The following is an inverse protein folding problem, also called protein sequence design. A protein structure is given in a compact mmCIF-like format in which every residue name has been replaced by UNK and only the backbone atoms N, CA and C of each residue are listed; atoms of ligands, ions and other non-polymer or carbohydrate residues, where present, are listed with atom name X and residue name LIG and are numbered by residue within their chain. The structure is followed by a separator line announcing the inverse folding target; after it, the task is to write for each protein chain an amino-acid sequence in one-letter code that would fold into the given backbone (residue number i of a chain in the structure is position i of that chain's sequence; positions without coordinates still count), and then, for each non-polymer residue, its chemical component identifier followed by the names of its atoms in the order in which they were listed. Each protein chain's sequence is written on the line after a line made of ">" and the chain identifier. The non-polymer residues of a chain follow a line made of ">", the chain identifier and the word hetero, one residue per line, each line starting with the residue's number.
data_IF_047485613708
#
_entry.id   IF_047485613708
#
_cell.length_a   1.000
_cell.length_b   1.000
_cell.length_c   1.000
_cell.angle_alpha   90.00
_cell.angle_beta   90.00
_cell.angle_gamma   90.00
#
_symmetry.space_group_name_H-M   'P 1'
#
loop_
_entity.id
_entity.type
_entity.pdbx_description
1 polymer ?
#
# COMPACT_ATOMS: atom_id res chain seq x y z
N UNK A 1 -0.60 -22.30 15.91
CA UNK A 1 -1.97 -22.31 15.49
C UNK A 1 -2.95 -21.38 16.10
N UNK A 2 -3.77 -20.64 15.63
CA UNK A 2 -4.79 -20.14 16.53
C UNK A 2 -6.67 -20.80 16.93
N UNK A 3 -6.05 -21.93 16.25
CA UNK A 3 -7.16 -23.11 15.84
C UNK A 3 -6.89 -24.48 16.32
N UNK A 4 -7.17 -25.24 16.77
CA UNK A 4 -7.03 -26.59 16.82
C UNK A 4 -7.19 -27.05 15.46
N UNK A 5 -6.25 -28.13 15.36
CA UNK A 5 -6.24 -28.79 14.10
C UNK A 5 -7.42 -29.88 13.87
N UNK A 6 -8.15 -30.13 14.52
CA UNK A 6 -9.51 -30.81 13.97
C UNK A 6 -10.41 -29.82 14.27
N UNK A 7 -10.35 -28.30 14.95
CA UNK A 7 -11.31 -27.71 13.94
C UNK A 7 -11.28 -26.71 12.65
N UNK A 8 -9.91 -26.68 12.36
CA UNK A 8 -9.55 -26.42 11.09
C UNK A 8 -9.60 -27.21 10.04
N UNK A 9 -9.91 -28.93 10.33
CA UNK A 9 -10.40 -29.92 9.07
C UNK A 9 -11.54 -29.84 9.63
N UNK A 10 -12.10 -29.91 10.37
CA UNK A 10 -13.61 -29.12 10.07
C UNK A 10 -14.34 -28.27 9.04
N UNK A 11 -13.61 -27.15 9.62
CA UNK A 11 -13.86 -25.86 8.37
C UNK A 11 -13.83 -26.44 7.71
N UNK A 12 -12.57 -26.72 6.81
CA UNK A 12 -11.92 -27.23 5.55
C UNK A 12 -13.17 -28.41 4.91
N UNK A 13 -13.50 -29.01 6.07
CA UNK A 13 -14.63 -29.88 5.30
C UNK A 13 -15.94 -29.76 4.92
N UNK A 14 -16.07 -28.73 5.45
CA UNK A 14 -17.90 -28.09 5.84
C UNK A 14 -17.36 -26.92 4.28
N UNK A 15 -16.61 -26.60 4.02
CA UNK A 15 -16.26 -25.75 2.75
C UNK A 15 -15.76 -26.35 1.64
N UNK A 16 -16.68 -27.01 0.49
CA UNK A 16 -15.94 -27.80 -0.52
C UNK A 16 -15.13 -26.70 -1.31
N UNK A 17 -13.84 -26.67 -1.73
CA UNK A 17 -13.35 -25.26 -2.71
C UNK A 17 -13.93 -24.98 -4.01
N UNK A 18 -15.12 -25.77 -4.55
CA UNK A 18 -15.88 -25.46 -5.78
C UNK A 18 -16.74 -24.66 -5.22
N UNK A 19 -17.22 -24.58 -3.60
CA UNK A 19 -18.82 -23.87 -3.63
C UNK A 19 -18.11 -22.44 -3.17
N UNK A 20 -16.84 -22.34 -2.35
CA UNK A 20 -16.38 -21.22 -1.89
C UNK A 20 -15.66 -20.23 -3.22
N UNK A 21 -15.08 -20.86 -4.09
CA UNK A 21 -14.79 -20.94 -5.68
C UNK A 21 -15.38 -20.16 -6.23
N UNK A 22 -16.72 -20.68 -6.22
CA UNK A 22 -17.86 -20.87 -7.67
C UNK A 22 -18.50 -19.15 -7.32
N UNK A 23 -18.57 -19.09 -5.74
CA UNK A 23 -18.91 -17.49 -5.53
C UNK A 23 -18.36 -16.05 -6.31
N UNK A 24 -17.29 -16.59 -6.85
CA UNK A 24 -16.29 -15.53 -7.47
C UNK A 24 -16.10 -15.87 -8.51
N UNK A 25 -16.08 -16.87 -9.62
CA UNK A 25 -15.87 -17.18 -10.51
C UNK A 25 -16.58 -18.34 -11.25
N UNK A 26 -17.03 -18.18 -12.42
CA UNK A 26 -17.73 -18.88 -13.09
C UNK A 26 -16.90 -20.15 -13.34
N UNK A 27 -17.14 -21.56 -13.11
CA UNK A 27 -16.29 -22.21 -13.02
C UNK A 27 -16.98 -23.85 -14.49
N UNK A 28 -16.48 -23.56 -15.17
CA UNK A 28 -16.93 -25.26 -16.01
C UNK A 28 -16.00 -26.30 -15.65
N UNK A 29 -16.59 -27.55 -15.85
CA UNK A 29 -16.17 -28.73 -15.75
C UNK A 29 -15.18 -29.02 -17.06
N UNK A 30 -13.86 -29.79 -16.57
CA UNK A 30 -13.38 -30.49 -17.72
C UNK A 30 -12.50 -31.63 -16.97
N UNK A 31 -12.70 -32.92 -17.45
CA UNK A 31 -12.51 -33.81 -16.55
C UNK A 31 -12.99 -34.06 -15.13
N UNK A 32 -11.83 -34.50 -14.24
CA UNK A 32 -12.28 -34.39 -12.63
C UNK A 32 -12.07 -32.59 -12.23
N UNK A 33 -11.57 -31.73 -12.90
CA UNK A 33 -11.30 -30.22 -13.00
C UNK A 33 -12.10 -29.67 -13.07
N UNK A 34 -12.32 -28.53 -12.23
CA UNK A 34 -12.96 -27.25 -13.12
C UNK A 34 -11.97 -26.16 -12.89
N UNK A 35 -12.91 -25.49 -14.63
CA UNK A 35 -11.69 -24.75 -15.33
C UNK A 35 -12.63 -22.66 -14.69
N UNK A 36 -11.69 -22.00 -14.61
CA UNK A 36 -12.19 -20.44 -14.85
C UNK A 36 -11.45 -19.33 -15.23
N UNK A 37 -11.84 -18.08 -15.21
CA UNK A 37 -11.18 -17.15 -15.21
C UNK A 37 -10.38 -17.37 -13.92
N UNK A 38 -8.73 -16.73 -14.08
CA UNK A 38 -8.54 -16.31 -12.40
C UNK A 38 -8.78 -15.28 -11.76
N UNK A 39 -9.82 -15.31 -10.37
CA UNK A 39 -9.75 -13.45 -9.61
C UNK A 39 -8.39 -12.90 -8.97
N UNK A 40 -7.01 -13.45 -9.58
CA UNK A 40 -6.18 -13.03 -8.84
C UNK A 40 -5.37 -12.04 -10.07
N UNK A 41 -5.34 -12.39 -11.24
CA UNK A 41 -4.86 -11.83 -12.50
C UNK A 41 -5.88 -11.89 -13.33
N UNK A 42 -5.39 -10.17 -14.70
CA UNK A 42 -6.17 -10.14 -15.74
C UNK A 42 -6.03 -11.30 -16.83
N UNK A 43 -6.96 -12.14 -17.51
CA UNK A 43 -6.33 -13.17 -18.44
C UNK A 43 -7.92 -13.40 -19.26
N UNK A 44 -7.52 -13.87 -20.61
CA UNK A 44 -8.64 -14.07 -21.47
C UNK A 44 -8.84 -15.72 -21.64
N UNK A 45 -8.06 -16.44 -20.97
CA UNK A 45 -7.81 -17.77 -21.35
C UNK A 45 -8.67 -18.48 -20.17
N UNK A 46 -9.15 -19.64 -19.55
CA UNK A 46 -9.34 -20.07 -18.25
C UNK A 46 -7.28 -20.42 -18.04
N UNK A 47 -7.02 -20.26 -17.25
CA UNK A 47 -6.12 -20.87 -16.50
C UNK A 47 -6.03 -21.30 -14.81
N UNK A 48 -6.97 -21.19 -14.80
CA UNK A 48 -7.48 -21.28 -12.84
C UNK A 48 -7.92 -22.62 -13.14
N UNK A 49 -7.47 -23.60 -12.02
CA UNK A 49 -8.12 -24.94 -12.00
C UNK A 49 -8.38 -25.19 -10.77
N UNK A 50 -9.64 -25.60 -10.31
CA UNK A 50 -9.97 -25.91 -9.27
C UNK A 50 -9.91 -27.84 -8.93
N UNK A 51 -9.48 -28.40 -8.21
CA UNK A 51 -9.54 -30.03 -8.35
C UNK A 51 -10.35 -30.01 -6.70
N UNK A 52 -11.76 -30.72 -6.69
CA UNK A 52 -12.22 -30.71 -5.78
C UNK A 52 -11.85 -31.83 -4.75
N UNK A 53 -12.04 -33.20 -6.06
CA UNK A 53 -11.09 -34.55 -5.03
C UNK A 53 -10.33 -34.05 -3.54
N UNK A 54 -9.20 -32.73 -4.60
CA UNK A 54 -7.70 -32.55 -3.83
C UNK A 54 -8.20 -31.41 -2.57
N UNK A 55 -9.35 -30.31 -2.55
CA UNK A 55 -10.01 -29.39 -2.18
C UNK A 55 -8.51 -27.91 -2.38
N UNK A 56 -8.29 -27.95 -3.49
CA UNK A 56 -6.62 -27.09 -3.75
C UNK A 56 -7.49 -26.49 -5.01
N UNK A 57 -7.10 -25.32 -5.46
CA UNK A 57 -7.14 -24.42 -6.39
C UNK A 57 -5.33 -24.35 -6.74
N UNK A 58 -5.50 -24.08 -8.02
CA UNK A 58 -4.29 -23.76 -8.62
C UNK A 58 -4.55 -22.82 -10.07
N UNK A 59 -3.44 -21.67 -10.07
CA UNK A 59 -3.73 -21.23 -12.18
C UNK A 59 -2.42 -20.81 -12.31
N UNK A 60 -2.42 -21.59 -13.58
CA UNK A 60 -1.58 -21.41 -14.40
C UNK A 60 -0.40 -20.61 -14.64
N UNK A 61 -1.20 -19.17 -15.14
CA UNK A 61 -1.28 -18.21 -15.31
C UNK A 61 0.00 -17.48 -14.17
N UNK A 62 -0.79 -17.09 -12.96
CA UNK A 62 -0.02 -16.33 -12.03
C UNK A 62 0.54 -17.49 -11.33
N UNK A 63 1.07 -18.94 -10.78
CA UNK A 63 0.91 -19.53 -10.02
C UNK A 63 0.41 -19.85 -8.79
N UNK A 64 -0.77 -18.97 -8.23
CA UNK A 64 -1.27 -19.42 -7.11
C UNK A 64 -1.92 -19.98 -7.03
N UNK A 65 -1.60 -20.66 -5.60
CA UNK A 65 -2.46 -21.77 -5.14
C UNK A 65 -2.95 -22.06 -3.91
N UNK A 66 -3.11 -23.26 -3.24
CA UNK A 66 -3.45 -24.01 -2.28
C UNK A 66 -5.07 -24.00 -2.12
N UNK A 67 -4.91 -24.47 -0.33
CA UNK A 67 -6.94 -24.83 0.03
C UNK A 67 -8.07 -23.61 -0.08
N UNK A 68 -8.88 -23.95 0.81
CA UNK A 68 -9.91 -23.11 0.84
C UNK A 68 -9.41 -22.07 1.69
N UNK A 69 -8.86 -22.49 2.67
CA UNK A 69 -8.39 -21.15 3.21
C UNK A 69 -7.64 -20.08 2.91
N UNK A 70 -6.84 -20.49 2.21
CA UNK A 70 -5.61 -19.96 0.89
C UNK A 70 -6.59 -19.01 0.00
N UNK A 71 -7.48 -19.92 -0.72
CA UNK A 71 -7.78 -19.16 -1.33
C UNK A 71 -9.30 -18.05 -0.67
N UNK A 72 -9.70 -18.10 0.21
CA UNK A 72 -10.28 -16.87 1.38
C UNK A 72 -9.64 -15.63 1.43
N UNK A 73 -8.11 -16.48 1.99
CA UNK A 73 -7.06 -14.92 2.51
C UNK A 73 -7.32 -14.53 1.17
N UNK A 74 -7.11 -14.87 -0.03
CA UNK A 74 -5.85 -14.22 -1.43
C UNK A 74 -7.49 -13.15 -2.16
N UNK A 75 -8.73 -13.83 -1.80
CA UNK A 75 -9.85 -13.12 -2.70
C UNK A 75 -10.24 -11.88 -1.60
N UNK A 76 -10.14 -12.38 -0.32
CA UNK A 76 -11.33 -11.32 0.36
C UNK A 76 -9.32 -10.10 1.36
N UNK A 77 -8.42 -10.56 0.93
CA UNK A 77 -7.22 -9.73 1.22
C UNK A 77 -7.20 -10.20 3.26
N UNK A 78 -7.73 -11.52 3.65
CA UNK A 78 -7.69 -11.92 4.82
C UNK A 78 -6.20 -12.23 5.69
N UNK A 79 -6.17 -12.37 7.26
CA UNK A 79 -5.41 -12.72 7.73
C UNK A 79 -6.00 -14.69 8.08
N UNK A 80 -5.01 -15.10 7.91
CA UNK A 80 -5.22 -16.54 8.48
C UNK A 80 -6.31 -16.80 9.23
N UNK A 81 -6.16 -16.12 10.20
CA UNK A 81 -7.08 -16.41 11.23
C UNK A 81 -8.96 -15.64 10.73
N UNK A 82 -8.93 -14.81 10.42
CA UNK A 82 -9.96 -13.65 9.87
C UNK A 82 -10.53 -15.10 8.71
N UNK A 83 -9.42 -15.68 7.52
CA UNK A 83 -10.15 -16.50 6.60
C UNK A 83 -11.10 -17.69 6.94
N UNK A 84 -10.44 -18.48 8.00
CA UNK A 84 -10.68 -19.60 8.79
C UNK A 84 -12.41 -18.79 9.86
N UNK A 85 -11.77 -17.71 10.23
CA UNK A 85 -13.37 -17.34 11.01
C UNK A 85 -14.67 -16.94 10.05
N UNK A 86 -14.39 -16.92 8.59
CA UNK A 86 -15.19 -16.25 7.54
C UNK A 86 -15.80 -17.54 7.63
N UNK A 87 -14.96 -18.60 6.95
CA UNK A 87 -15.45 -19.81 6.60
C UNK A 87 -16.20 -20.90 7.50
N UNK A 88 -15.84 -20.69 8.75
CA UNK A 88 -16.79 -20.99 10.56
C UNK A 88 -18.04 -20.99 10.14
N UNK A 89 -18.31 -19.16 10.15
CA UNK A 89 -19.59 -18.51 10.53
C UNK A 89 -19.73 -19.14 9.12
N UNK A 90 -19.77 -19.43 7.74
CA UNK A 90 -20.22 -19.76 6.15
C UNK A 90 -20.79 -21.05 6.26
N UNK A 91 -19.64 -22.02 7.15
CA UNK A 91 -20.49 -23.27 7.73
C UNK A 91 -21.36 -23.31 8.94
N UNK A 92 -21.52 -22.20 9.69
CA UNK A 92 -22.25 -22.49 10.60
C UNK A 92 -21.86 -23.27 12.09
N UNK A 93 -20.65 -22.63 12.34
CA UNK A 93 -19.98 -23.47 13.20
C UNK A 93 -19.23 -22.70 14.28
N UNK A 94 -19.39 -22.75 15.71
CA UNK A 94 -19.27 -21.59 16.52
C UNK A 94 -17.26 -21.95 16.59
N UNK A 95 -16.89 -21.04 16.35
CA UNK A 95 -15.21 -20.74 16.61
C UNK A 95 -15.07 -21.08 18.14
N UNK A 96 -14.18 -21.69 18.25
CA UNK A 96 -13.63 -22.00 19.72
C UNK A 96 -12.78 -20.94 20.18
N UNK A 97 -13.36 -20.60 21.21
CA UNK A 97 -12.68 -19.40 21.97
C UNK A 97 -11.51 -19.55 22.91
N UNK A 98 -10.37 -19.45 21.85
CA UNK A 98 -8.67 -18.77 22.07
C UNK A 98 -9.24 -17.25 22.92
N UNK A 99 -9.29 -17.02 23.85
CA UNK A 99 -9.21 -15.77 25.00
C UNK A 99 -8.16 -14.96 24.40
N UNK A 100 -6.88 -15.08 23.98
CA UNK A 100 -5.96 -14.59 24.03
C UNK A 100 -5.58 -13.81 22.26
N UNK A 101 -6.85 -14.72 21.26
CA UNK A 101 -6.72 -14.41 19.89
C UNK A 101 -8.33 -13.15 19.77
N UNK A 102 -9.01 -13.33 20.68
CA UNK A 102 -10.29 -12.76 21.33
C UNK A 102 -9.84 -11.29 21.45
N UNK A 103 -9.08 -11.67 22.65
CA UNK A 103 -8.82 -10.30 23.42
C UNK A 103 -7.64 -9.41 22.03
N UNK A 104 -6.56 -10.03 21.28
CA UNK A 104 -6.07 -9.31 20.49
C UNK A 104 -6.87 -8.67 19.23
N UNK A 105 -7.88 -9.54 19.05
CA UNK A 105 -8.81 -8.79 17.88
C UNK A 105 -9.59 -8.09 18.47
N UNK A 106 -9.78 -7.90 19.45
CA UNK A 106 -10.88 -6.71 20.17
C UNK A 106 -9.49 -5.78 20.70
N UNK A 107 -8.58 -5.88 21.17
CA UNK A 107 -7.36 -4.73 20.90
C UNK A 107 -7.35 -4.00 19.22
N UNK A 108 -7.49 -4.99 18.42
CA UNK A 108 -7.02 -4.41 17.06
C UNK A 108 -8.29 -3.23 16.53
N UNK A 109 -9.78 -4.10 16.79
CA UNK A 109 -10.75 -3.14 16.61
C UNK A 109 -10.63 -1.85 17.20
N UNK A 110 -10.27 -1.86 18.74
CA UNK A 110 -9.94 -0.63 19.59
C UNK A 110 -9.40 0.49 18.80
N UNK A 111 -8.14 0.07 18.77
CA UNK A 111 -6.79 0.54 17.96
C UNK A 111 -7.18 1.11 16.13
N UNK A 112 -8.71 0.50 15.41
CA UNK A 112 -8.76 1.09 14.57
C UNK A 112 -9.88 1.97 14.50
N UNK A 113 -10.80 1.75 15.49
CA UNK A 113 -11.61 2.74 16.06
C UNK A 113 -11.23 3.99 16.41
N UNK A 114 -9.74 4.08 17.48
CA UNK A 114 -9.17 5.17 17.68
C UNK A 114 -8.59 6.20 16.49
N UNK A 115 -7.64 4.94 15.63
CA UNK A 115 -7.04 5.80 14.33
C UNK A 115 -8.33 6.58 13.79
N UNK A 116 -9.72 6.11 13.40
CA UNK A 116 -10.77 7.05 13.07
C UNK A 116 -10.86 7.83 13.40
N UNK A 117 -11.48 7.93 14.55
CA UNK A 117 -11.50 9.34 15.56
C UNK A 117 -10.11 10.32 15.93
N UNK A 118 -9.04 9.79 15.70
CA UNK A 118 -7.30 10.45 15.64
C UNK A 118 -7.94 11.59 14.03
N UNK A 119 -8.42 10.61 13.10
CA UNK A 119 -8.03 11.21 11.38
C UNK A 119 -9.49 12.33 11.23
N UNK A 120 -10.47 12.27 11.98
CA UNK A 120 -11.43 12.97 12.09
C UNK A 120 -10.86 14.29 12.89
N UNK A 121 -10.02 14.18 14.36
CA UNK A 121 -9.75 14.99 14.48
C UNK A 121 -8.74 15.99 14.22
N UNK A 122 -7.70 15.60 13.65
CA UNK A 122 -7.41 15.97 12.53
C UNK A 122 -7.36 16.66 11.58
N UNK A 123 -8.57 16.12 10.74
CA UNK A 123 -9.63 16.60 9.50
C UNK A 123 -10.29 18.03 10.01
N UNK A 124 -10.58 17.96 11.42
CA UNK A 124 -11.70 19.36 12.06
C UNK A 124 -10.46 20.12 12.24
N UNK A 125 -9.17 19.87 12.19
CA UNK A 125 -8.08 20.93 12.68
C UNK A 125 -8.04 21.76 11.40
N UNK A 126 -7.90 20.93 10.11
CA UNK A 126 -7.59 21.81 9.19
C UNK A 126 -7.88 22.52 8.91
N UNK A 127 -9.93 22.34 9.04
CA UNK A 127 -10.45 23.72 8.95
C UNK A 127 -11.10 24.95 10.23
N UNK A 128 -10.44 24.21 11.49
CA UNK A 128 -10.17 25.10 12.73
C UNK A 128 -9.45 26.73 12.06
N UNK A 129 -9.60 27.39 12.76
CA UNK A 129 -8.41 28.55 12.79
C UNK A 129 -6.77 28.09 12.88
N UNK A 130 -7.04 27.28 13.86
CA UNK A 130 -5.71 26.75 14.35
C UNK A 130 -4.93 25.73 12.78
N UNK A 131 -6.01 25.52 11.64
CA UNK A 131 -5.14 24.95 10.67
C UNK A 131 -5.41 25.51 9.47
N UNK A 132 -5.25 26.96 9.34
CA UNK A 132 -5.87 27.81 8.45
C UNK A 132 -4.09 28.00 7.46
N UNK A 133 -2.72 27.68 8.48
CA UNK A 133 -1.92 27.90 7.57
C UNK A 133 -1.65 26.66 6.69
N UNK A 134 -1.82 25.48 7.58
CA UNK A 134 -1.59 24.26 6.54
C UNK A 134 -2.83 24.13 5.66
N UNK A 135 -3.98 24.06 5.70
CA UNK A 135 -5.11 24.28 4.46
C UNK A 135 -4.65 25.32 3.29
N UNK A 136 -3.84 26.73 3.92
CA UNK A 136 -3.44 27.64 2.49
C UNK A 136 -1.76 26.69 2.10
N UNK A 137 -1.46 25.88 2.72
CA UNK A 137 -0.25 25.37 2.62
C UNK A 137 -1.02 24.51 1.44
N UNK A 138 -1.87 23.18 1.46
CA UNK A 138 -2.28 22.03 0.82
C UNK A 138 -2.97 22.47 -0.30
N UNK A 139 -3.47 23.94 -0.32
CA UNK A 139 -4.17 24.67 -1.40
C UNK A 139 -3.23 25.34 -2.27
N UNK A 140 -2.02 26.07 -1.69
CA UNK A 140 -1.31 26.29 -2.70
C UNK A 140 -0.18 25.21 -3.58
N UNK A 141 -0.43 23.82 -2.95
CA UNK A 141 0.46 22.67 -3.57
C UNK A 141 -0.95 22.04 -4.27
N UNK A 142 -1.59 23.02 -4.51
CA UNK A 142 -2.72 22.43 -6.14
C UNK A 142 -3.66 21.59 -5.07
N UNK A 143 -3.82 21.08 -3.98
CA UNK A 143 -4.91 20.54 -3.85
C UNK A 143 -6.46 20.72 -3.43
N UNK A 144 -7.25 19.89 -4.21
CA UNK A 144 -8.75 20.79 -4.20
C UNK A 144 -9.33 20.17 -3.31
N UNK A 145 -9.95 20.92 -3.00
CA UNK A 145 -11.47 20.51 -1.61
C UNK A 145 -11.94 18.74 -1.56
N UNK A 146 -12.14 18.26 -2.87
CA UNK A 146 -12.42 17.24 -3.10
C UNK A 146 -11.19 16.06 -2.73
N UNK A 147 -10.41 16.66 -3.21
CA UNK A 147 -9.18 15.67 -2.98
C UNK A 147 -8.68 15.44 -1.26
N UNK A 148 -8.29 16.79 -0.87
CA UNK A 148 -8.39 16.95 0.58
C UNK A 148 -9.71 16.38 1.58
N UNK A 149 -10.79 15.95 0.91
CA UNK A 149 -11.93 15.32 1.74
C UNK A 149 -11.76 13.44 1.09
N UNK A 150 -11.13 13.52 0.04
CA UNK A 150 -11.18 11.82 0.01
C UNK A 150 -9.91 11.29 0.72
N UNK A 151 -8.75 11.86 0.05
CA UNK A 151 -7.61 11.99 1.50
C UNK A 151 -7.91 11.53 2.63
N UNK A 152 -8.22 12.48 3.66
CA UNK A 152 -8.96 12.89 4.59
C UNK A 152 -7.66 13.09 5.42
N UNK A 153 -7.16 14.42 4.19
CA UNK A 153 -6.31 15.37 5.01
C UNK A 153 -6.35 16.05 6.09
N UNK A 154 -5.74 16.20 7.04
CA UNK A 154 -6.24 16.98 8.20
C UNK A 154 -4.73 17.38 8.63
N UNK A 155 -5.00 18.07 9.94
CA UNK A 155 -3.91 18.84 10.24
C UNK A 155 -3.63 18.48 12.10
N UNK A 156 -2.19 18.45 12.62
CA UNK A 156 -1.67 18.09 14.18
C UNK A 156 -1.35 19.86 14.59
N UNK A 157 -2.16 20.10 15.14
CA UNK A 157 -1.91 21.35 16.06
C UNK A 157 -0.73 21.11 16.74
N UNK A 158 -0.24 22.39 16.73
CA UNK A 158 0.94 22.79 17.35
C UNK A 158 0.71 22.85 19.00
N UNK A 159 0.57 21.55 19.29
CA UNK A 159 0.24 21.31 20.95
C UNK A 159 0.54 20.42 21.51
N UNK A 160 0.72 19.84 22.59
CA UNK A 160 1.42 18.69 23.14
C UNK A 160 0.28 17.58 23.65
N UNK A 161 -0.56 17.82 23.67
CA UNK A 161 -1.97 17.32 24.34
C UNK A 161 -3.55 17.45 23.55
N UNK A 162 -3.22 18.07 22.55
CA UNK A 162 -5.03 17.90 22.27
C UNK A 162 -5.20 16.70 21.93
N UNK A 163 -4.89 15.73 20.69
CA UNK A 163 -4.86 14.73 20.90
C UNK A 163 -5.17 13.69 21.75
N UNK A 164 -4.85 13.94 22.58
CA UNK A 164 -4.51 13.04 23.81
C UNK A 164 -5.46 13.49 24.60
N UNK A 165 -5.70 14.84 24.91
CA UNK A 165 -7.25 15.16 25.65
C UNK A 165 -8.18 14.95 24.90
N UNK A 166 -8.42 14.76 23.52
CA UNK A 166 -9.60 14.97 22.92
C UNK A 166 -9.99 12.88 22.87
N UNK A 167 -9.06 12.19 22.47
CA UNK A 167 -9.18 10.95 22.99
C UNK A 167 -9.51 10.11 24.33
N UNK A 168 -8.96 10.82 25.11
CA UNK A 168 -9.59 10.57 26.64
C UNK A 168 -10.90 10.56 26.54
N UNK A 169 -11.54 12.23 26.40
CA UNK A 169 -13.01 12.41 26.15
C UNK A 169 -13.61 11.72 25.69
N UNK A 170 -12.90 10.87 24.81
CA UNK A 170 -13.95 9.97 23.94
C UNK A 170 -13.42 8.55 24.76
N UNK A 171 -13.25 8.82 25.77
CA UNK A 171 -13.28 6.78 26.38
C UNK A 171 -11.91 6.12 25.96
N UNK A 172 -10.59 6.52 25.43
CA UNK A 172 -9.67 5.81 24.74
C UNK A 172 -9.11 5.75 26.37
N UNK A 173 -8.24 4.53 26.83
CA UNK A 173 -7.25 4.51 27.91
C UNK A 173 -5.78 4.86 27.48
N UNK A 174 -5.29 5.55 28.12
CA UNK A 174 -3.67 5.74 28.07
C UNK A 174 -2.59 4.54 27.76
N UNK A 175 -3.50 3.41 28.13
CA UNK A 175 -2.47 2.03 27.20
C UNK A 175 -2.60 2.40 25.53
N UNK A 176 -4.26 2.03 25.34
CA UNK A 176 -4.84 1.94 24.08
C UNK A 176 -4.04 3.02 23.39
N UNK A 177 -3.95 4.50 24.07
CA UNK A 177 -2.87 5.48 23.04
C UNK A 177 -1.71 5.03 22.95
N UNK A 178 -1.19 4.42 24.07
CA UNK A 178 0.33 4.25 23.73
C UNK A 178 0.71 3.33 22.63
N UNK A 179 -0.32 2.15 22.39
CA UNK A 179 -0.50 1.27 21.16
C UNK A 179 -0.82 1.74 19.92
N UNK A 180 -1.38 2.74 19.70
CA UNK A 180 -1.60 3.20 18.87
C UNK A 180 -0.33 3.83 17.99
N UNK A 181 0.30 4.00 19.01
CA UNK A 181 1.38 5.07 17.97
C UNK A 181 1.36 6.05 17.95
N UNK A 182 0.19 7.06 18.00
CA UNK A 182 -0.10 8.22 18.12
C UNK A 182 -0.13 9.28 19.05
N UNK A 183 0.94 8.80 20.20
CA UNK A 183 1.41 9.82 20.79
C UNK A 183 2.94 9.31 21.52
N UNK A 184 3.55 9.76 22.41
CA UNK A 184 5.02 9.51 22.75
C UNK A 184 5.12 9.70 24.32
N UNK A 185 5.99 8.49 25.01
CA UNK A 185 5.65 9.17 26.85
C UNK A 185 7.08 9.96 26.97
N UNK A 186 6.52 10.38 27.49
CA UNK A 186 8.01 11.92 28.11
C UNK A 186 8.92 10.48 29.30
N UNK A 187 10.41 10.82 28.75
CA UNK A 187 11.21 9.83 29.76
C UNK A 187 11.39 11.10 31.18
N UNK A 188 11.08 12.28 31.20
CA UNK A 188 10.88 12.62 32.39
C UNK A 188 10.23 12.63 33.82
N UNK A 189 8.76 12.04 33.02
CA UNK A 189 7.73 12.25 33.77
C UNK A 189 6.46 11.25 33.90
N UNK A 190 6.61 10.05 32.34
CA UNK A 190 5.99 9.54 32.32
C UNK A 190 4.80 10.17 31.79
N UNK A 191 4.99 10.96 31.07
CA UNK A 191 3.00 11.42 31.07
C UNK A 191 3.23 11.39 29.01
N UNK A 192 2.03 11.37 28.80
CA UNK A 192 1.54 11.29 27.34
C UNK A 192 1.81 12.34 26.62
N UNK A 193 2.32 12.48 25.56
CA UNK A 193 2.10 13.42 24.50
C UNK A 193 1.77 13.46 23.25
N UNK A 194 1.42 14.42 22.20
CA UNK A 194 0.74 13.96 20.90
C UNK A 194 2.23 14.18 20.14
N UNK A 195 2.29 12.38 19.48
CA UNK A 195 3.56 12.31 18.98
C UNK A 195 3.97 13.08 17.47
N UNK A 196 2.44 13.74 16.65
CA UNK A 196 2.35 14.99 15.78
C UNK A 196 2.22 16.25 16.39
N UNK A 197 2.54 16.99 16.01
CA UNK A 197 2.60 18.46 16.24
C UNK A 197 3.21 19.50 15.06
N UNK A 198 2.58 20.18 14.76
CA UNK A 198 2.52 21.27 13.69
C UNK A 198 2.63 20.72 12.42
N UNK A 199 1.76 19.86 11.82
CA UNK A 199 2.31 18.75 10.74
C UNK A 199 0.67 18.73 9.91
N UNK A 200 0.66 18.88 8.85
CA UNK A 200 -0.10 18.30 7.73
C UNK A 200 -0.27 16.93 7.62
N UNK A 201 -1.42 16.46 8.08
CA UNK A 201 -1.62 14.90 8.34
C UNK A 201 -2.11 14.27 6.94
N UNK A 202 -1.75 12.57 6.54
CA UNK A 202 -1.73 12.23 6.05
C UNK A 202 -2.69 10.74 6.45
N UNK A 203 -3.48 10.13 6.69
CA UNK A 203 -4.33 9.38 7.01
C UNK A 203 -3.63 7.83 6.17
N UNK A 204 -2.84 6.99 6.43
CA UNK A 204 -2.72 5.73 5.74
C UNK A 204 -3.54 4.58 6.19
N UNK A 205 -4.30 4.44 4.94
CA UNK A 205 -5.50 3.59 4.89
C UNK A 205 -5.35 2.41 4.50
N UNK A 206 -5.80 1.29 5.34
CA UNK A 206 -5.46 0.05 4.68
C UNK A 206 -6.30 -0.70 3.22
N UNK A 207 -6.06 -1.68 2.63
CA UNK A 207 -6.84 -2.01 1.94
C UNK A 207 -8.38 -2.49 1.80
N UNK A 208 -8.85 -2.46 3.43
CA UNK A 208 -9.90 -2.75 3.83
C UNK A 208 -10.96 -1.60 4.02
N UNK A 209 -10.20 -0.09 4.25
CA UNK A 209 -10.58 1.22 4.78
C UNK A 209 -10.09 1.44 5.93
N UNK A 210 -9.09 0.61 6.90
CA UNK A 210 -9.16 0.92 8.28
C UNK A 210 -8.20 2.14 8.19
N UNK A 211 -8.02 3.03 8.76
CA UNK A 211 -7.19 3.34 8.92
C UNK A 211 -5.99 3.18 10.60
N UNK A 212 -4.92 2.87 9.51
CA UNK A 212 -3.78 1.70 10.38
C UNK A 212 -2.58 2.92 10.66
N UNK A 213 -2.63 3.97 10.39
CA UNK A 213 -1.36 5.20 10.78
C UNK A 213 -1.23 6.44 9.92
N UNK A 214 -0.47 7.24 10.44
CA UNK A 214 -0.06 8.45 9.96
C UNK A 214 1.07 8.93 9.12
N UNK A 215 0.82 9.10 8.02
CA UNK A 215 1.99 10.12 7.91
C UNK A 215 1.85 11.78 8.07
N UNK A 216 3.29 12.51 8.59
CA UNK A 216 2.62 13.86 8.81
C UNK A 216 3.96 15.11 8.13
N UNK A 217 3.89 15.57 7.38
CA UNK A 217 4.15 16.90 6.97
C UNK A 217 4.61 17.85 7.80
N UNK A 218 5.39 18.10 8.38
CA UNK A 218 6.29 19.26 8.90
C UNK A 218 5.67 20.81 8.41
N UNK A 219 4.99 21.34 8.93
CA UNK A 219 4.65 23.12 8.66
C UNK A 219 5.56 23.79 8.96
N UNK A 220 6.01 23.94 9.40
CA UNK A 220 7.20 24.72 10.22
C UNK A 220 8.63 24.27 10.44
N UNK A 221 9.81 24.85 9.70
CA UNK A 221 10.91 24.55 9.98
C UNK A 221 11.34 25.15 10.95
N UNK A 222 11.20 25.64 12.33
CA UNK A 222 11.63 26.13 13.87
C UNK A 222 12.35 25.14 13.92
N UNK A 223 12.43 23.73 14.15
CA UNK A 223 13.37 22.65 14.35
C UNK A 223 14.13 22.48 13.29
N UNK A 224 15.55 22.64 13.02
CA UNK A 224 16.30 22.20 11.72
C UNK A 224 16.51 20.59 11.99
N UNK A 225 16.21 19.95 13.23
CA UNK A 225 16.72 18.52 13.31
C UNK A 225 14.92 17.67 13.05
N UNK A 226 13.98 18.26 13.24
CA UNK A 226 13.03 17.73 13.13
C UNK A 226 12.88 16.99 11.36
N UNK A 227 12.49 15.79 11.20
CA UNK A 227 12.13 14.85 10.28
C UNK A 227 10.69 15.89 9.26
N UNK A 228 11.52 16.37 7.94
CA UNK A 228 10.37 16.48 7.40
C UNK A 228 9.42 16.40 6.82
N UNK A 229 9.06 14.33 7.05
CA UNK A 229 7.96 13.19 7.15
C UNK A 229 8.26 12.74 8.20
N UNK A 230 7.38 12.82 9.20
CA UNK A 230 7.10 11.60 9.83
C UNK A 230 6.22 10.83 10.02
N UNK A 231 6.35 9.06 10.23
CA UNK A 231 5.03 8.61 10.19
C UNK A 231 4.92 7.56 11.58
N UNK A 232 4.04 7.32 11.27
CA UNK A 232 3.49 6.38 12.93
C UNK A 232 4.91 4.81 12.86
N UNK A 233 4.84 4.59 14.11
CA UNK A 233 5.81 3.47 14.54
C UNK A 233 4.98 2.16 13.54
N UNK A 234 5.79 0.80 14.22
CA UNK A 234 5.23 0.11 13.99
C UNK A 234 4.20 -0.34 15.23
N UNK A 235 2.86 -0.91 14.79
CA UNK A 235 2.00 -1.23 15.89
C UNK A 235 1.02 -2.29 15.41
N UNK A 236 0.06 -2.79 16.23
CA UNK A 236 -0.62 -3.79 16.10
C UNK A 236 -0.90 -4.23 15.03
N UNK A 237 -1.48 -2.89 14.23
CA UNK A 237 -2.95 -2.54 13.25
C UNK A 237 -1.71 -2.11 11.86
N UNK A 238 -0.59 -2.30 12.20
CA UNK A 238 0.05 -1.02 11.24
C UNK A 238 1.82 -1.66 11.36
N UNK A 239 2.18 -2.36 9.96
CA UNK A 239 3.52 -2.41 8.83
C UNK A 239 3.75 -1.39 8.10
N UNK A 240 4.88 -1.02 8.28
CA UNK A 240 5.40 0.30 7.04
C UNK A 240 5.68 -1.13 5.62
N UNK A 241 6.30 -2.13 5.59
CA UNK A 241 6.43 -3.25 4.93
C UNK A 241 5.56 -3.53 3.98
N UNK A 242 4.55 -3.89 5.04
CA UNK A 242 2.95 -4.30 4.38
C UNK A 242 2.10 -4.05 3.80
N UNK A 243 2.36 -2.45 3.53
CA UNK A 243 1.15 -1.59 3.74
C UNK A 243 1.85 -0.50 2.51
N UNK A 244 1.21 0.26 1.83
CA UNK A 244 1.33 1.20 0.81
C UNK A 244 0.39 2.18 0.78
N UNK A 245 0.62 3.29 0.49
CA UNK A 245 -0.42 4.89 0.37
C UNK A 245 -1.39 4.43 -0.72
N UNK A 246 -2.48 5.39 -0.28
CA UNK A 246 -3.33 4.84 -1.86
C UNK A 246 -3.82 3.67 -2.06
N UNK A 247 -3.19 2.87 -2.37
CA UNK A 247 -3.09 1.18 -2.83
C UNK A 247 -4.75 0.88 -2.32
N UNK A 248 -5.85 1.01 -1.15
CA UNK A 248 -7.16 1.28 -1.09
C UNK A 248 -7.89 1.46 -2.64
N UNK A 249 -7.44 2.53 -2.65
CA UNK A 249 -8.17 3.57 -3.88
C UNK A 249 -7.33 2.89 -4.94
N UNK A 250 -6.46 2.80 -5.48
CA UNK A 250 -5.77 2.26 -6.56
C UNK A 250 -6.31 0.91 -7.01
N UNK A 251 -6.54 -0.64 -6.34
CA UNK A 251 -6.84 -1.27 -6.41
C UNK A 251 -8.46 -1.76 -6.95
N UNK A 252 -8.99 -0.55 -7.23
CA UNK A 252 -10.52 0.10 -7.73
C UNK A 252 -10.01 0.41 -9.70
N UNK A 253 -8.66 0.72 -9.42
CA UNK A 253 -8.51 0.97 -10.69
C UNK A 253 -8.76 0.66 -12.06
N UNK A 254 -8.84 0.90 -13.02
CA UNK A 254 -9.30 0.23 -14.77
C UNK A 254 -8.17 0.22 -15.57
N UNK A 255 -6.91 0.80 -15.12
CA UNK A 255 -6.25 1.20 -15.76
C UNK A 255 -5.20 0.03 -16.35
N UNK A 256 -5.28 -0.83 -15.47
CA UNK A 256 -4.71 -2.22 -15.98
C UNK A 256 -3.13 -2.09 -15.50
N UNK A 257 -2.55 -1.39 -14.88
CA UNK A 257 -1.50 -1.15 -14.08
C UNK A 257 -1.13 -0.34 -13.06
N UNK A 258 0.04 -0.33 -11.75
CA UNK A 258 -0.30 0.26 -11.10
C UNK A 258 0.94 1.69 -11.21
N UNK A 259 0.76 2.59 -10.83
CA UNK A 259 2.23 3.90 -10.49
C UNK A 259 2.83 3.80 -9.08
N UNK A 260 4.18 3.47 -8.96
CA UNK A 260 4.90 3.49 -7.77
C UNK A 260 5.71 4.76 -8.01
N UNK A 261 5.31 5.33 -6.93
CA UNK A 261 5.65 6.76 -6.02
C UNK A 261 6.78 7.05 -5.29
N UNK A 262 7.22 7.76 -4.68
CA UNK A 262 7.99 7.90 -3.36
C UNK A 262 7.12 8.07 -2.37
N UNK A 263 6.67 9.71 -2.75
CA UNK A 263 5.81 10.22 -1.91
C UNK A 263 4.41 10.59 -1.75
N UNK A 264 4.16 11.10 -0.77
CA UNK A 264 2.44 10.90 -0.55
C UNK A 264 2.01 12.52 -1.46
N UNK A 265 2.32 12.89 -1.24
CA UNK A 265 2.53 14.50 -2.22
C UNK A 265 1.98 13.82 -4.08
N UNK A 266 2.77 13.39 -3.81
CA UNK A 266 3.26 12.68 -5.41
C UNK A 266 1.24 12.05 -5.86
N UNK A 267 1.22 11.05 -4.81
CA UNK A 267 0.63 9.79 -5.69
C UNK A 267 -0.84 10.43 -5.21
N UNK A 268 -1.39 11.73 -4.29
CA UNK A 268 -2.31 12.34 -4.04
C UNK A 268 -2.66 13.52 -5.36
N UNK A 269 -1.48 14.04 -6.24
CA UNK A 269 -1.36 14.98 -7.03
C UNK A 269 -2.01 13.97 -8.31
N UNK A 270 -1.11 12.47 -8.87
CA UNK A 270 -1.77 11.37 -9.68
C UNK A 270 -3.05 11.52 -9.81
N UNK A 271 -3.45 11.19 -8.16
CA UNK A 271 -4.66 10.87 -8.24
C UNK A 271 -5.76 11.97 -9.05
N UNK A 272 -5.43 13.26 -7.98
CA UNK A 272 -6.48 14.22 -8.50
C UNK A 272 -6.41 14.55 -10.06
N UNK A 273 -5.03 14.41 -10.86
CA UNK A 273 -5.38 14.52 -12.09
C UNK A 273 -5.83 13.60 -12.86
N UNK A 274 -6.46 11.77 -12.12
CA UNK A 274 -7.20 11.35 -12.60
C UNK A 274 -6.49 9.81 -12.88
N UNK A 275 -5.13 9.89 -12.20
CA UNK A 275 -4.46 8.71 -12.15
C UNK A 275 -4.83 7.94 -10.77
N UNK A 276 -5.60 7.69 -10.95
CA UNK A 276 -6.34 6.84 -9.65
C UNK A 276 -5.33 5.29 -9.16
N UNK A 277 -4.30 4.68 -10.13
CA UNK A 277 -3.70 3.63 -10.02
C UNK A 277 -2.72 4.24 -9.16
N UNK A 278 -2.37 5.25 -8.60
CA UNK A 278 -0.75 5.87 -8.09
C UNK A 278 -0.93 5.46 -6.68
N UNK A 279 0.19 4.87 -6.32
CA UNK A 279 0.48 4.21 -4.79
C UNK A 279 2.04 5.20 -4.27
N UNK A 280 2.06 4.89 -3.10
CA UNK A 280 3.89 5.23 -2.39
C UNK A 280 4.11 4.39 -1.57
N UNK A 281 5.04 4.52 -1.77
CA UNK A 281 5.38 4.01 -0.18
C UNK A 281 5.63 4.91 1.03
N UNK A 282 5.83 4.11 2.15
CA UNK A 282 6.07 4.82 3.45
C UNK A 282 6.74 5.48 4.31
N UNK A 283 7.82 6.38 3.47
CA UNK A 283 8.73 6.24 3.62
C UNK A 283 10.28 5.49 3.84
N UNK A 284 9.90 4.83 3.13
CA UNK A 284 10.86 3.25 3.15
C UNK A 284 10.72 3.24 1.84
N UNK A 285 12.40 2.49 1.42
CA UNK A 285 13.14 1.74 0.11
C UNK A 285 11.68 1.01 0.07
N UNK A 286 11.03 0.61 -1.27
CA UNK A 286 10.39 -0.85 -1.62
C UNK A 286 10.73 -1.85 -0.96
N UNK A 287 10.11 -2.79 -0.48
CA UNK A 287 10.56 -4.07 0.27
C UNK A 287 9.62 -5.05 -0.50
N UNK A 288 10.33 -6.85 -0.45
CA UNK A 288 9.76 -7.89 -0.90
C UNK A 288 7.87 -8.11 -0.62
N UNK A 289 7.50 -7.59 0.84
CA UNK A 289 6.26 -7.47 1.10
C UNK A 289 5.68 -6.79 0.23
N UNK A 290 6.40 -5.02 -0.13
CA UNK A 290 5.67 -4.64 -0.65
C UNK A 290 5.44 -4.82 -1.88
N UNK A 291 5.82 -5.08 -3.23
CA UNK A 291 6.58 -5.85 -4.43
C UNK A 291 5.14 -6.79 -4.60
N UNK A 292 4.97 -8.01 -3.23
CA UNK A 292 4.34 -8.96 -3.18
C UNK A 292 2.66 -8.49 -2.64
N UNK A 293 2.65 -7.40 -1.85
CA UNK A 293 1.14 -7.01 -2.39
C UNK A 293 1.16 -6.38 -3.61
N UNK A 294 1.57 -6.17 -4.45
CA UNK A 294 1.44 -4.81 -6.02
C UNK A 294 0.90 -6.12 -6.44
N UNK A 295 1.68 -7.19 -6.51
CA UNK A 295 1.50 -8.41 -7.95
C UNK A 295 -0.11 -8.74 -7.18
N UNK A 296 -0.64 -8.77 -6.21
CA UNK A 296 -2.14 -9.17 -6.02
C UNK A 296 -3.18 -8.14 -6.42
N UNK A 297 -2.54 -7.26 -7.25
CA UNK A 297 -3.68 -6.06 -7.88
C UNK A 297 -3.06 -5.58 -8.72
N UNK A 298 -2.12 -6.28 -9.44
CA UNK A 298 -2.06 -5.92 -10.89
C UNK A 298 -0.55 -6.70 -11.54
N UNK A 299 -0.71 -6.36 -12.72
CA UNK A 299 0.43 -7.68 -13.50
C UNK A 299 1.56 -6.58 -14.04
N UNK A 300 1.84 -5.44 -14.00
CA UNK A 300 2.66 -4.78 -14.66
C UNK A 300 2.57 -3.05 -13.78
N UNK A 301 3.36 -3.02 -12.89
CA UNK A 301 4.04 -1.63 -12.46
C UNK A 301 4.84 -0.61 -13.16
N UNK A 302 4.75 0.75 -13.24
CA UNK A 302 5.45 1.77 -13.58
C UNK A 302 5.81 2.20 -12.63
N UNK A 303 7.20 2.67 -12.09
CA UNK A 303 8.00 3.01 -11.26
C UNK A 303 7.77 4.51 -11.31
N UNK A 304 7.90 5.73 -10.95
CA UNK A 304 8.27 7.07 -10.91
C UNK A 304 8.85 7.44 -10.05
N UNK A 305 10.08 7.42 -9.63
CA UNK A 305 11.20 8.05 -8.33
C UNK A 305 11.59 9.38 -8.91
N UNK A 306 12.01 9.72 -7.33
CA UNK A 306 13.02 11.03 -8.06
C UNK A 306 14.03 11.16 -9.08
N UNK A 307 14.43 12.04 -9.61
CA UNK A 307 15.12 12.01 -10.90
C UNK A 307 16.80 12.03 -10.09
N UNK A 308 17.21 12.63 -9.17
CA UNK A 308 17.86 12.59 -8.04
C UNK A 308 19.09 10.91 -7.51
N UNK A 309 20.32 11.20 -7.78
CA UNK A 309 21.08 9.89 -7.52
C UNK A 309 20.15 9.13 -6.53
N UNK A 310 19.52 9.49 -5.40
CA UNK A 310 19.07 8.44 -4.04
C UNK A 310 17.60 8.47 -4.91
N UNK A 311 16.84 8.35 -5.83
CA UNK A 311 15.56 8.20 -6.46
C UNK A 311 15.53 7.19 -7.43
N UNK A 312 17.28 7.23 -8.29
CA UNK A 312 17.75 6.92 -9.33
C UNK A 312 18.25 5.11 -8.81
N UNK A 313 18.82 5.11 -7.70
CA UNK A 313 19.69 3.56 -6.94
C UNK A 313 17.94 3.21 -6.35
N UNK A 314 16.97 3.73 -5.61
CA UNK A 314 15.77 3.24 -5.38
C UNK A 314 15.09 2.72 -6.30
N UNK A 315 15.30 3.59 -7.72
CA UNK A 315 14.64 2.18 -8.95
C UNK A 315 15.44 1.20 -9.08
N UNK A 316 16.72 1.03 -8.96
CA UNK A 316 17.44 0.15 -9.60
C UNK A 316 17.31 -1.02 -8.54
N UNK A 317 17.31 -0.29 -7.28
CA UNK A 317 16.72 -1.63 -5.97
C UNK A 317 15.15 -2.37 -6.22
N UNK A 318 14.07 -1.53 -6.73
CA UNK A 318 13.18 -1.85 -6.45
C UNK A 318 12.34 -2.48 -8.14
N UNK A 319 13.31 -2.52 -8.86
CA UNK A 319 13.17 -3.09 -10.04
C UNK A 319 13.14 -4.71 -9.90
N UNK A 320 14.60 -5.28 -8.93
CA UNK A 320 14.23 -7.40 -8.88
C UNK A 320 13.50 -7.58 -8.37
N UNK A 321 12.80 -6.58 -7.26
CA UNK A 321 11.93 -6.79 -6.23
C UNK A 321 10.95 -7.32 -6.81
N UNK A 322 10.28 -6.28 -7.71
CA UNK A 322 8.95 -6.23 -8.48
C UNK A 322 9.04 -7.34 -9.48
N UNK A 323 9.99 -7.84 -10.07
CA UNK A 323 10.09 -9.28 -10.96
C UNK A 323 10.03 -10.14 -10.03
N UNK A 324 10.84 -10.42 -9.34
CA UNK A 324 10.45 -11.43 -8.53
C UNK A 324 9.25 -11.99 -7.65
N UNK A 325 8.43 -10.74 -7.70
CA UNK A 325 7.00 -10.98 -7.12
C UNK A 325 6.25 -11.00 -9.08
N UNK A 326 6.96 -11.19 -9.94
CA UNK A 326 6.31 -11.12 -11.26
C UNK A 326 5.54 -10.22 -11.56
N UNK A 327 5.81 -9.28 -11.38
CA UNK A 327 5.66 -8.19 -12.06
C UNK A 327 5.99 -7.28 -13.33
N UNK A 328 5.35 -7.01 -14.37
CA UNK A 328 5.96 -6.43 -15.57
C UNK A 328 6.65 -5.04 -14.77
N UNK A 329 8.04 -4.64 -15.32
CA UNK A 329 8.57 -3.24 -14.92
C UNK A 329 8.41 -2.29 -15.72
N UNK A 330 8.27 -1.36 -16.24
CA UNK A 330 7.90 -0.06 -17.03
C UNK A 330 8.93 1.41 -16.00
N UNK A 331 9.66 1.64 -16.36
CA UNK A 331 10.16 2.83 -15.72
C UNK A 331 10.06 4.39 -16.23
N UNK A 332 9.57 5.36 -15.55
CA UNK A 332 9.43 6.71 -16.17
C UNK A 332 10.59 7.74 -15.22
N UNK A 333 11.31 7.63 -16.39
CA UNK A 333 12.13 9.38 -15.87
C UNK A 333 11.58 10.71 -15.77
N UNK A 334 11.50 11.19 -14.53
CA UNK A 334 10.64 12.60 -15.24
C UNK A 334 12.47 13.45 -15.67
N UNK A 335 12.08 14.12 -16.82
CA UNK A 335 12.96 14.80 -17.54
C UNK A 335 12.67 16.82 -17.35
N UNK A 336 11.16 17.07 -17.02
CA UNK A 336 11.51 18.36 -17.11
C UNK A 336 10.57 18.72 -16.44
N UNK A 337 10.65 17.94 -14.80
CA UNK A 337 10.15 18.38 -13.38
C UNK A 337 11.16 17.41 -12.70
N UNK A 338 11.16 17.55 -11.25
CA UNK A 338 11.64 16.98 -10.30
C UNK A 338 11.10 15.45 -10.01
N UNK A 339 9.55 15.94 -10.29
CA UNK A 339 8.73 15.10 -9.20
C UNK A 339 7.39 15.00 -10.06
N UNK A 340 6.36 14.24 -10.24
CA UNK A 340 4.50 14.06 -10.49
C UNK A 340 4.00 15.68 -10.25
N UNK A 341 3.91 15.62 -9.09
CA UNK A 341 2.99 16.50 -8.48
C UNK A 341 3.62 18.37 -9.02
N UNK A 342 5.05 18.25 -9.39
CA UNK A 342 5.47 19.26 -9.85
C UNK A 342 5.03 19.75 -11.88
N UNK A 343 5.60 18.04 -11.96
CA UNK A 343 5.32 17.81 -14.03
C UNK A 343 3.55 18.12 -13.82
N UNK A 344 2.82 17.51 -13.40
CA UNK A 344 0.98 17.75 -13.55
C UNK A 344 1.02 19.51 -13.39
N UNK A 345 1.37 20.14 -12.41
CA UNK A 345 0.79 21.27 -12.36
C UNK A 345 1.71 22.40 -13.28
N UNK A 346 2.60 21.64 -14.23
CA UNK A 346 3.26 22.59 -14.93
C UNK A 346 2.10 22.15 -16.39
N UNK A 347 2.38 20.85 -16.67
CA UNK A 347 2.29 20.46 -18.14
C UNK A 347 0.96 19.87 -18.47
N UNK A 348 0.34 19.40 -17.29
CA UNK A 348 -1.06 18.70 -17.02
C UNK A 348 -1.28 17.43 -17.50
N UNK A 349 -2.70 16.82 -17.24
CA UNK A 349 -2.73 15.58 -17.38
C UNK A 349 -2.43 14.47 -18.67
N UNK A 350 -2.71 15.58 -19.49
CA UNK A 350 -2.76 15.14 -21.17
C UNK A 350 -0.78 14.77 -21.57
N UNK A 351 -0.17 15.81 -21.02
CA UNK A 351 1.19 15.63 -21.05
C UNK A 351 1.63 14.51 -20.35
N UNK A 352 1.10 13.76 -19.71
CA UNK A 352 1.47 12.97 -18.54
C UNK A 352 1.43 11.64 -18.94
N UNK A 353 -0.32 11.93 -19.72
CA UNK A 353 0.02 10.56 -20.21
C UNK A 353 0.45 10.38 -21.53
N UNK A 354 1.11 11.13 -22.61
CA UNK A 354 1.92 10.92 -23.47
C UNK A 354 3.38 10.61 -22.67
N UNK A 355 3.68 11.14 -21.82
CA UNK A 355 4.86 10.59 -21.11
C UNK A 355 4.65 9.14 -20.74
N UNK A 356 3.99 8.34 -20.06
CA UNK A 356 3.44 7.26 -19.72
C UNK A 356 3.64 6.66 -20.57
N UNK A 357 3.07 6.71 -21.87
CA UNK A 357 3.31 5.82 -23.34
C UNK A 357 5.22 5.55 -23.23
N UNK A 358 5.57 6.70 -22.89
CA UNK A 358 6.92 6.83 -23.60
C UNK A 358 7.80 6.29 -22.40
N UNK A 359 7.14 5.25 -21.67
CA UNK A 359 8.09 4.71 -20.32
C UNK A 359 8.84 3.65 -20.80
N UNK A 360 9.83 3.48 -20.67
CA UNK A 360 11.15 2.53 -20.65
C UNK A 360 10.82 1.33 -20.17
N UNK A 361 10.52 0.04 -20.99
CA UNK A 361 10.58 -0.96 -20.37
C UNK A 361 11.97 -0.77 -19.51
N UNK A 362 12.59 -2.17 -18.84
CA UNK A 362 13.65 -2.60 -18.00
C UNK A 362 14.74 -2.40 -18.54
N UNK A 363 14.74 -3.37 -19.27
CA UNK A 363 16.16 -3.51 -20.42
C UNK A 363 16.70 -2.32 -20.85
N UNK A 364 15.38 -1.17 -21.66
CA UNK A 364 16.18 -0.06 -22.32
C UNK A 364 16.51 0.92 -21.02
N UNK A 365 15.67 0.73 -19.90
CA UNK A 365 16.18 1.81 -18.61
C UNK A 365 17.91 1.38 -17.95
N UNK A 366 17.80 0.35 -18.36
CA UNK A 366 19.16 -0.35 -17.55
C UNK A 366 19.95 -0.36 -18.74
N UNK A 367 19.76 -0.03 -19.80
CA UNK A 367 21.11 0.06 -21.14
C UNK A 367 21.51 1.58 -20.92
N UNK A 368 20.15 2.62 -21.06
CA UNK A 368 20.66 3.54 -21.08
C UNK A 368 21.26 4.34 -19.76
N UNK A 369 21.22 3.24 -18.41
CA UNK A 369 21.97 3.43 -17.00
C UNK A 369 23.81 3.59 -17.36
N UNK A 370 23.51 2.35 -17.65
CA UNK A 370 25.53 1.46 -17.88
C UNK A 370 25.68 2.63 -19.23
N UNK A 371 25.40 3.22 -20.30
CA UNK A 371 25.48 3.85 -21.30
C UNK A 371 25.86 5.26 -20.74
N UNK A 372 25.56 5.68 -19.51
CA UNK A 372 26.34 6.85 -18.79
C UNK A 372 27.75 6.59 -18.66
N UNK A 373 28.10 5.73 -18.34
CA UNK A 373 29.41 5.24 -17.44
C UNK A 373 30.47 5.40 -18.70
N UNK A 374 30.09 5.25 -19.89
CA UNK A 374 31.06 4.91 -21.65
C UNK A 374 30.95 5.91 -22.70
N UNK A 375 32.01 6.29 -22.77
CA UNK A 375 32.58 7.08 -24.21
C UNK A 375 32.33 6.47 -25.05
N UNK A 376 31.58 5.75 -25.76
CA UNK A 376 30.69 5.43 -26.89
C UNK A 376 31.50 5.65 -28.43
N UNK A 377 32.54 6.79 -28.33
CA UNK A 377 33.36 7.05 -29.54
C UNK A 377 34.57 6.25 -29.23
N UNK A 378 34.66 5.86 -28.09
CA UNK A 378 35.66 5.37 -27.96
C UNK A 378 36.01 3.69 -27.85
N UNK A 379 36.87 3.09 -29.18
CA UNK A 379 36.41 1.26 -29.21
C UNK A 379 36.42 0.80 -28.27
N UNK A 380 37.49 0.67 -27.03
CA UNK A 380 37.26 -0.01 -25.97
C UNK A 380 36.39 -0.12 -25.28
N UNK A 381 35.64 0.97 -25.05
CA UNK A 381 34.45 1.58 -23.90
C UNK A 381 33.41 0.84 -24.76
N UNK A 382 33.77 1.28 -25.97
CA UNK A 382 32.00 0.58 -26.95
C UNK A 382 32.23 -1.38 -26.43
N UNK A 383 33.10 -1.88 -26.23
CA UNK A 383 33.33 -3.45 -26.05
C UNK A 383 32.99 -3.77 -24.50
N UNK A 384 33.56 -2.75 -23.58
CA UNK A 384 33.10 -3.03 -22.39
C UNK A 384 31.61 -2.40 -22.10
N UNK A 385 30.84 -1.99 -22.93
CA UNK A 385 29.29 -1.33 -22.72
C UNK A 385 29.12 -2.41 -23.18
N UNK A 386 29.50 -3.08 -24.27
CA UNK A 386 28.36 -4.62 -24.93
C UNK A 386 28.59 -5.41 -23.54
N UNK A 387 29.53 -5.85 -23.42
CA UNK A 387 29.41 -6.75 -22.32
C UNK A 387 28.55 -6.50 -21.14
N UNK A 388 29.14 -5.69 -20.50
CA UNK A 388 28.24 -5.21 -19.17
C UNK A 388 26.18 -5.39 -20.00
N UNK A 389 26.20 -4.49 -20.91
CA UNK A 389 24.57 -4.59 -21.51
C UNK A 389 24.20 -6.03 -21.87
N UNK A 390 25.14 -7.27 -22.54
CA UNK A 390 24.51 -8.50 -22.40
C UNK A 390 24.60 -9.67 -21.37
N UNK A 391 25.13 -8.98 -20.05
CA UNK A 391 24.77 -9.03 -18.36
C UNK A 391 23.29 -9.31 -18.89
N UNK A 392 22.63 -8.14 -19.23
CA UNK A 392 21.26 -7.52 -18.44
C UNK A 392 19.75 -8.34 -19.44
N UNK A 393 20.53 -9.00 -20.56
CA UNK A 393 19.39 -10.03 -21.32
C UNK A 393 19.86 -11.24 -21.22
#
# INVERSE_FOLDING_TARGET
>A
MPFPPAFIDEVIARNPIEDVVGQYVTLKRSGSNLFGLCPFHGEKTASFSVAPDKGMFYCFGCHKGGGVINFEMEIEGLSYGDAVRALAKRAGLEVPEDEQYQSRYRQQERLWALHKEAARFFHSCLYAPMGASALEYARGRGMSQTTLTKFGIGYAPDSWSDLVDAMRKKGYTDQELRDSGLVTVSKKNGNLFDRFRDRLMFPIIDVRGNVIGFGGRIMNDRDKNAAKYLNSPETLIFNKRKNLFALNYAKKSKMGYLILVEGYMDAIALHQYGFDCAVASLGTALTDDGATLLSRYTDQVVLIYDGDTAGQNATQRAIPMLEKAGLQVKVLKMREAKDPDEFLKKYGADRFKILLEESSNRVEYQLRAIQKNYDLREDDQKIQFITEAAELI
#
